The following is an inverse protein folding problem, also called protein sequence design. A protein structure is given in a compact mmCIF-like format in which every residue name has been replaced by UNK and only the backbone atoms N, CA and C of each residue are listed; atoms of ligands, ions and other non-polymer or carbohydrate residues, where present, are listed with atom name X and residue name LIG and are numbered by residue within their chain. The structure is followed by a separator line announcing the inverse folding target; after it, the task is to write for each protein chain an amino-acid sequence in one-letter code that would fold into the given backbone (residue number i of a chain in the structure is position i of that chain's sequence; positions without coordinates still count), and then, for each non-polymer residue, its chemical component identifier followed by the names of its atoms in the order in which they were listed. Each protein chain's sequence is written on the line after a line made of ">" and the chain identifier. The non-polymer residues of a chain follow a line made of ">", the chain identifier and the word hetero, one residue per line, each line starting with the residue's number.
data_IF_169767111808
#
_entry.id   IF_169767111808
#
_cell.length_a   1.000
_cell.length_b   1.000
_cell.length_c   1.000
_cell.angle_alpha   90.00
_cell.angle_beta   90.00
_cell.angle_gamma   90.00
#
_symmetry.space_group_name_H-M   'P 1'
#
loop_
_entity.id
_entity.type
_entity.pdbx_description
1 polymer ?
#
# COMPACT_ATOMS: atom_id res chain seq x y z
N UNK A 1 -9.34 3.17 -4.86
CA UNK A 1 -9.39 4.25 -4.09
C UNK A 1 -8.31 4.19 -2.55
N UNK A 2 -7.44 4.99 -2.79
CA UNK A 2 -6.13 5.15 -1.70
C UNK A 2 -7.09 5.91 -0.27
N UNK A 3 -7.17 5.49 0.92
CA UNK A 3 -7.55 5.91 2.55
C UNK A 3 -6.29 6.09 3.05
N UNK A 4 -5.92 7.14 3.70
CA UNK A 4 -5.03 7.37 4.55
C UNK A 4 -5.44 7.16 5.99
N UNK A 5 -4.47 6.43 6.87
CA UNK A 5 -5.34 6.46 8.54
C UNK A 5 -4.00 6.86 9.51
N UNK A 6 -4.19 7.87 10.26
CA UNK A 6 -3.30 8.80 11.03
C UNK A 6 -2.69 7.07 12.14
N UNK A 7 -2.45 6.48 11.82
CA UNK A 7 -2.21 5.56 12.41
C UNK A 7 -0.84 4.51 11.93
N UNK A 8 0.56 4.99 12.44
CA UNK A 8 1.73 5.04 12.10
C UNK A 8 2.93 4.63 13.59
N UNK A 9 3.81 4.20 12.87
CA UNK A 9 5.12 3.80 14.00
C UNK A 9 4.80 5.25 14.87
N UNK A 10 5.25 6.68 14.57
CA UNK A 10 5.05 7.98 15.29
C UNK A 10 3.87 8.42 15.83
N UNK A 11 2.39 7.75 15.58
CA UNK A 11 1.35 7.69 16.52
C UNK A 11 1.86 8.07 17.77
N UNK A 12 1.41 8.82 18.78
CA UNK A 12 1.18 9.39 20.08
C UNK A 12 0.01 8.23 20.69
N UNK A 13 0.66 7.57 21.66
CA UNK A 13 -0.73 7.19 22.97
C UNK A 13 -0.67 8.16 24.02
N UNK A 14 -2.12 8.16 24.17
CA UNK A 14 -2.53 9.15 25.12
C UNK A 14 -3.95 8.71 25.54
N UNK A 15 -4.42 9.24 26.80
CA UNK A 15 -5.37 9.72 27.64
C UNK A 15 -6.63 10.11 26.84
N UNK A 16 -8.19 10.27 26.71
CA UNK A 16 -8.60 11.04 26.54
C UNK A 16 -9.43 11.41 27.96
N UNK A 17 -10.14 12.15 27.90
CA UNK A 17 -10.87 12.83 29.27
C UNK A 17 -11.91 11.94 29.88
N UNK A 18 -12.28 10.77 28.88
CA UNK A 18 -13.03 9.51 29.52
C UNK A 18 -12.02 8.39 30.56
N UNK A 19 -10.92 8.63 30.06
CA UNK A 19 -9.81 7.84 31.21
C UNK A 19 -9.30 6.77 30.05
N UNK A 20 -9.87 6.85 28.37
CA UNK A 20 -9.28 5.63 27.88
C UNK A 20 -8.29 6.31 26.85
N UNK A 21 -7.40 4.71 26.97
CA UNK A 21 -6.37 5.15 25.84
C UNK A 21 -6.69 5.11 24.49
N UNK A 22 -6.14 6.72 23.94
CA UNK A 22 -5.80 6.38 22.39
C UNK A 22 -4.33 6.60 21.86
N UNK A 23 -4.21 6.18 20.43
CA UNK A 23 -2.93 6.27 19.98
C UNK A 23 -3.59 6.74 18.59
N UNK A 24 -3.22 8.08 18.23
CA UNK A 24 -3.08 9.02 17.30
C UNK A 24 -4.17 9.83 17.31
N UNK A 25 -4.77 10.60 16.83
CA UNK A 25 -4.21 11.31 15.23
C UNK A 25 -2.60 11.75 15.33
N UNK A 26 -2.39 12.15 16.10
CA UNK A 26 -1.06 12.96 16.32
C UNK A 26 -0.34 11.88 16.54
N UNK A 27 1.20 12.61 15.72
CA UNK A 27 2.35 12.00 15.35
C UNK A 27 3.41 12.86 16.26
N UNK A 28 4.51 11.51 16.60
CA UNK A 28 5.85 11.96 16.87
C UNK A 28 6.85 12.72 15.72
N UNK A 29 6.10 12.28 14.45
CA UNK A 29 6.99 12.07 13.33
C UNK A 29 8.30 12.12 13.11
N UNK A 30 9.46 12.14 12.55
CA UNK A 30 10.60 11.50 12.81
C UNK A 30 11.63 12.79 13.53
N UNK A 31 11.56 13.87 14.04
CA UNK A 31 11.93 15.00 14.81
C UNK A 31 10.81 15.46 15.42
N UNK A 32 10.68 15.61 17.05
CA UNK A 32 11.65 14.80 17.59
C UNK A 32 12.13 13.26 17.68
N UNK A 33 10.25 12.52 16.86
CA UNK A 33 9.83 11.65 16.80
C UNK A 33 9.85 10.53 18.09
N UNK A 34 9.73 9.05 17.92
CA UNK A 34 9.46 8.25 18.98
C UNK A 34 10.48 8.21 20.24
N UNK A 35 10.26 8.09 21.42
CA UNK A 35 11.10 7.88 22.26
C UNK A 35 12.10 7.49 22.55
N UNK A 36 11.95 6.02 21.91
CA UNK A 36 13.08 5.35 21.39
C UNK A 36 14.61 6.09 20.51
N UNK A 37 14.07 7.06 19.82
CA UNK A 37 15.05 7.57 19.27
C UNK A 37 15.79 8.72 19.47
N UNK A 38 15.37 8.88 21.29
CA UNK A 38 16.46 9.58 22.11
C UNK A 38 16.80 11.31 21.37
N UNK A 39 15.83 11.58 20.92
CA UNK A 39 16.08 13.19 20.20
C UNK A 39 14.75 14.02 20.98
N UNK A 40 14.17 13.90 22.16
CA UNK A 40 13.30 14.75 22.59
C UNK A 40 11.99 14.43 22.86
N UNK A 41 11.55 13.10 21.79
CA UNK A 41 10.18 12.34 22.30
C UNK A 41 9.78 12.03 23.87
N UNK A 42 8.82 12.78 24.01
CA UNK A 42 8.36 12.36 25.86
C UNK A 42 7.13 11.48 25.53
N UNK A 43 6.06 11.16 24.86
CA UNK A 43 5.16 10.39 24.85
C UNK A 43 5.01 9.16 24.08
N UNK A 44 4.77 7.76 24.94
CA UNK A 44 5.12 6.37 24.12
C UNK A 44 4.11 6.79 22.60
N UNK A 45 4.85 5.97 21.66
CA UNK A 45 4.79 5.58 20.13
C UNK A 45 4.23 4.59 20.10
N UNK A 46 3.11 4.08 18.89
CA UNK A 46 3.41 2.74 18.27
C UNK A 46 5.04 2.21 17.93
N UNK A 47 6.17 2.97 17.88
CA UNK A 47 7.84 2.17 17.65
C UNK A 47 7.90 2.20 19.02
N UNK A 48 7.78 3.05 19.73
CA UNK A 48 7.97 2.27 21.23
C UNK A 48 7.06 1.49 21.65
N UNK A 49 6.02 0.99 21.64
CA UNK A 49 5.37 0.07 22.31
C UNK A 49 6.01 -1.19 21.17
N UNK A 50 6.48 -1.40 19.75
CA UNK A 50 7.01 -2.93 19.05
C UNK A 50 8.64 -2.71 19.43
N UNK A 51 8.86 -1.68 20.27
CA UNK A 51 10.43 -1.78 20.88
C UNK A 51 10.35 -2.59 22.12
N UNK A 52 9.53 -1.98 22.86
CA UNK A 52 9.47 -2.45 24.42
C UNK A 52 8.84 -4.10 24.30
N UNK A 53 7.82 -4.36 23.19
CA UNK A 53 7.24 -5.66 23.07
C UNK A 53 8.28 -7.00 22.43
N UNK A 54 9.69 -6.33 22.59
CA UNK A 54 10.28 -7.30 21.79
C UNK A 54 10.61 -7.26 20.06
N UNK A 55 9.33 -6.34 19.49
CA UNK A 55 9.35 -6.97 18.21
C UNK A 55 10.25 -6.17 17.70
N UNK A 56 10.84 -5.25 17.83
CA UNK A 56 11.87 -4.30 17.14
C UNK A 56 13.20 -4.53 17.88
N UNK A 57 14.37 -4.66 17.14
CA UNK A 57 15.64 -5.01 17.91
C UNK A 57 16.43 -3.17 18.41
N UNK A 58 16.54 -3.11 19.36
CA UNK A 58 16.99 -2.04 19.98
C UNK A 58 18.29 -1.66 19.38
N UNK A 59 19.54 -3.01 19.09
CA UNK A 59 20.34 -2.63 18.61
C UNK A 59 20.68 -2.10 16.65
N UNK A 60 19.72 -3.02 16.42
CA UNK A 60 19.49 -3.38 14.54
C UNK A 60 19.02 -2.67 13.86
N UNK A 61 18.23 -1.19 14.21
CA UNK A 61 17.00 -0.39 14.01
C UNK A 61 17.91 0.09 12.56
N UNK A 62 17.57 0.44 11.45
CA UNK A 62 18.11 0.91 9.97
C UNK A 62 19.23 0.56 9.66
N UNK A 63 19.24 -1.27 10.30
CA UNK A 63 20.32 -2.07 10.11
C UNK A 63 21.85 -1.96 11.06
N UNK A 64 21.32 -0.91 12.21
CA UNK A 64 22.60 -0.95 13.45
C UNK A 64 22.94 0.65 12.89
N UNK A 65 22.37 1.19 12.09
CA UNK A 65 23.25 2.36 12.05
C UNK A 65 22.13 3.87 13.44
N UNK A 66 21.50 3.33 13.48
CA UNK A 66 20.47 3.94 14.98
C UNK A 66 20.32 3.02 15.75
N UNK A 67 20.85 3.31 17.55
CA UNK A 67 20.64 2.42 18.45
C UNK A 67 19.40 2.89 19.31
N UNK A 68 18.44 2.16 19.57
CA UNK A 68 17.36 2.77 20.50
C UNK A 68 17.66 2.75 21.54
N UNK A 69 16.85 3.51 22.34
CA UNK A 69 16.96 3.76 23.64
C UNK A 69 15.64 3.38 24.53
N UNK A 70 15.69 1.76 24.75
CA UNK A 70 14.97 1.11 25.35
C UNK A 70 14.31 1.84 26.95
N UNK A 71 15.44 1.66 27.38
CA UNK A 71 15.45 2.41 29.15
C UNK A 71 14.36 3.55 29.38
N UNK A 72 14.73 4.50 28.02
CA UNK A 72 13.43 5.35 27.84
C UNK A 72 12.44 5.01 27.72
N UNK A 73 11.96 4.40 27.04
CA UNK A 73 10.39 3.61 26.51
C UNK A 73 9.93 3.09 27.51
N UNK A 74 10.71 2.40 28.49
CA UNK A 74 10.31 2.04 29.45
C UNK A 74 9.71 3.13 30.57
N UNK A 75 10.52 3.97 30.90
CA UNK A 75 10.26 5.57 31.75
C UNK A 75 8.51 5.87 30.77
N UNK A 76 8.79 6.33 30.13
CA UNK A 76 7.34 6.92 29.02
C UNK A 76 6.37 5.95 29.43
N UNK A 77 6.80 4.60 29.05
CA UNK A 77 5.42 3.45 29.43
C UNK A 77 4.91 3.77 30.74
N UNK A 78 5.52 3.16 31.52
CA UNK A 78 5.03 3.33 32.91
C UNK A 78 4.96 4.35 33.74
N UNK A 79 5.05 5.75 32.95
CA UNK A 79 4.77 7.09 33.12
C UNK A 79 3.02 7.26 32.77
N UNK A 80 2.75 6.24 31.97
CA UNK A 80 1.55 6.54 31.16
C UNK A 80 0.38 5.35 32.02
N UNK A 81 1.31 4.33 32.24
CA UNK A 81 1.10 2.96 32.66
C UNK A 81 0.06 3.23 34.25
N UNK A 82 1.03 4.14 35.09
CA UNK A 82 0.49 4.48 36.45
C UNK A 82 -0.97 5.20 36.39
N UNK A 83 -0.88 6.03 35.38
CA UNK A 83 -2.15 7.04 35.13
C UNK A 83 -3.45 6.22 34.82
N UNK A 84 -3.10 4.79 33.89
CA UNK A 84 -3.89 3.91 33.56
C UNK A 84 -4.31 3.27 34.29
N UNK A 85 -3.59 2.81 35.84
CA UNK A 85 -3.74 1.54 36.56
C UNK A 85 -3.14 0.35 36.12
N UNK A 86 -2.63 0.81 35.02
CA UNK A 86 -2.17 -1.20 34.44
C UNK A 86 -0.52 -1.05 34.50
N UNK A 87 -0.81 -2.14 33.64
CA UNK A 87 0.62 -3.27 33.41
C UNK A 87 1.59 -2.39 32.44
N UNK A 88 2.60 -1.92 32.47
CA UNK A 88 3.48 -1.66 31.54
C UNK A 88 3.48 -2.46 30.08
N UNK A 89 3.58 -3.75 30.19
CA UNK A 89 3.71 -4.66 28.98
C UNK A 89 2.02 -4.49 28.82
N UNK A 90 0.89 -4.31 29.00
CA UNK A 90 -0.35 -4.79 29.00
C UNK A 90 -0.74 -3.24 28.26
N UNK A 91 0.05 -2.31 28.67
CA UNK A 91 -0.10 -0.68 28.09
C UNK A 91 0.34 -1.16 26.81
N UNK A 92 1.65 -1.17 26.44
CA UNK A 92 2.61 -1.28 25.07
C UNK A 92 1.38 -2.23 24.00
N UNK A 93 1.56 -3.36 24.73
CA UNK A 93 -0.16 -4.38 23.68
C UNK A 93 -1.10 -3.90 23.03
N UNK A 94 -1.47 -2.95 24.49
CA UNK A 94 -2.90 -1.77 23.95
C UNK A 94 -2.87 -0.73 22.97
N UNK A 95 -1.88 -0.34 23.15
CA UNK A 95 -1.38 0.72 22.44
C UNK A 95 -0.90 -0.16 20.76
N UNK A 96 -0.86 -0.95 20.49
CA UNK A 96 -0.22 -1.95 18.88
C UNK A 96 -1.56 -2.14 18.89
N UNK A 97 -2.83 -2.99 19.70
CA UNK A 97 -3.79 -3.26 19.56
C UNK A 97 -4.78 -2.00 18.95
N UNK A 98 -4.89 -0.90 19.68
CA UNK A 98 -5.23 0.22 19.61
C UNK A 98 -5.27 0.76 17.98
N UNK A 99 -3.49 1.02 17.47
CA UNK A 99 -3.56 1.22 16.46
C UNK A 99 -3.72 0.41 15.40
N UNK A 100 -3.48 -0.96 15.42
CA UNK A 100 -3.86 -1.81 14.43
C UNK A 100 -5.94 -1.84 14.00
N UNK A 101 -6.43 -1.89 15.05
CA UNK A 101 -8.16 -1.21 15.09
C UNK A 101 -7.99 -0.19 14.11
N UNK A 102 -7.44 0.70 13.94
CA UNK A 102 -7.63 2.30 13.24
C UNK A 102 -7.53 1.95 11.67
N UNK A 103 -6.36 0.54 11.63
CA UNK A 103 -5.70 0.50 10.17
C UNK A 103 -6.64 -0.53 9.82
N UNK A 104 -7.16 -1.23 10.43
CA UNK A 104 -8.16 -2.28 9.85
C UNK A 104 -9.51 -1.34 10.05
N UNK A 105 -9.93 -0.80 10.44
CA UNK A 105 -11.16 0.29 9.95
C UNK A 105 -10.87 0.75 8.35
N UNK A 106 -9.10 1.49 8.16
CA UNK A 106 -9.85 1.88 6.91
C UNK A 106 -9.39 0.80 5.58
N UNK A 107 -8.93 -0.40 6.11
CA UNK A 107 -9.00 -1.05 5.00
C UNK A 107 -10.23 -2.15 4.90
N UNK A 108 -10.97 -1.82 5.81
CA UNK A 108 -12.37 -2.43 5.64
C UNK A 108 -13.59 -1.08 4.95
N UNK A 109 -13.00 -0.18 5.02
CA UNK A 109 -13.41 0.88 4.06
C UNK A 109 -13.36 0.91 2.85
N UNK A 110 -12.23 0.29 2.41
CA UNK A 110 -11.16 0.06 0.56
C UNK A 110 -11.75 -1.25 0.41
N UNK A 111 -12.57 -2.25 1.26
CA UNK A 111 -12.65 -3.74 0.73
C UNK A 111 -13.98 -3.96 1.03
N UNK A 112 -14.55 -4.05 1.66
CA UNK A 112 -16.04 -4.52 2.35
C UNK A 112 -16.99 -3.51 2.18
N UNK A 113 -17.15 -2.24 2.38
CA UNK A 113 -17.69 -1.09 2.03
C UNK A 113 -17.77 -1.04 0.57
N UNK A 114 -17.03 -1.31 -0.22
CA UNK A 114 -17.29 -1.45 -1.30
C UNK A 114 -17.90 -2.95 -2.25
N UNK A 115 -18.22 -3.51 -1.57
CA UNK A 115 -18.34 -5.10 -1.50
C UNK A 115 -17.41 -6.11 -2.26
N UNK A 116 -16.33 -5.53 -1.73
CA UNK A 116 -15.12 -6.85 -2.12
C UNK A 116 -14.99 -7.46 -0.64
N UNK A 117 -14.83 -9.13 -0.84
CA UNK A 117 -14.59 -10.18 0.40
C UNK A 117 -13.17 -9.75 0.50
N UNK A 118 -12.40 -9.20 1.32
CA UNK A 118 -11.04 -9.36 1.94
C UNK A 118 -10.44 -10.72 1.70
N UNK A 119 -10.90 -12.04 2.02
CA UNK A 119 -10.45 -13.08 2.03
C UNK A 119 -9.94 -13.81 0.89
N UNK A 120 -10.34 -12.97 -0.26
CA UNK A 120 -10.53 -13.62 -1.91
C UNK A 120 -9.49 -12.37 -2.28
N UNK A 121 -8.40 -11.97 -1.49
CA UNK A 121 -7.37 -11.36 -2.24
C UNK A 121 -6.11 -11.69 -1.00
N UNK A 122 -4.86 -11.32 -1.39
CA UNK A 122 -3.81 -11.21 -0.65
C UNK A 122 -3.77 -9.83 -0.21
N UNK A 123 -2.66 -9.80 1.02
CA UNK A 123 -2.55 -8.45 1.32
C UNK A 123 -0.96 -8.18 1.11
N UNK A 124 -1.03 -7.01 1.03
CA UNK A 124 0.47 -6.53 0.09
C UNK A 124 1.41 -5.85 1.02
N UNK A 125 2.03 -6.34 2.28
CA UNK A 125 2.76 -5.06 3.41
C UNK A 125 4.04 -4.63 2.98
N UNK A 126 3.92 -3.34 2.58
CA UNK A 126 5.03 -2.33 2.42
C UNK A 126 4.89 -1.12 3.49
N UNK A 127 5.97 -0.39 3.65
CA UNK A 127 6.57 0.80 4.09
C UNK A 127 7.48 0.40 5.36
N UNK A 128 7.83 0.86 6.14
CA UNK A 128 8.80 0.25 7.60
C UNK A 128 8.50 -0.56 8.39
N UNK A 129 7.03 -0.12 8.95
CA UNK A 129 6.18 -0.63 9.45
C UNK A 129 5.23 -1.45 8.71
N UNK A 130 5.01 -1.65 7.86
CA UNK A 130 3.67 -2.68 7.15
C UNK A 130 3.76 -3.88 7.99
N UNK A 131 5.20 -4.58 7.80
CA UNK A 131 5.26 -6.30 7.56
C UNK A 131 5.18 -6.49 9.27
N UNK A 132 5.51 -5.47 9.72
CA UNK A 132 5.44 -5.79 11.73
C UNK A 132 4.26 -5.94 12.08
N UNK A 133 2.96 -5.31 11.37
CA UNK A 133 1.20 -5.10 11.71
C UNK A 133 0.68 -6.25 11.01
N UNK A 134 1.21 -7.03 9.76
CA UNK A 134 0.38 -7.30 8.38
C UNK A 134 -0.15 -8.44 9.13
N UNK A 135 0.21 -9.25 9.60
CA UNK A 135 -0.23 -10.66 10.11
C UNK A 135 -1.88 -10.62 10.47
N UNK A 136 -1.09 -9.69 11.46
CA UNK A 136 -2.37 -9.02 12.74
C UNK A 136 -3.46 -8.59 12.26
N UNK A 137 -3.15 -7.99 11.13
CA UNK A 137 -4.16 -6.65 10.13
C UNK A 137 -5.35 -7.50 9.59
N UNK A 138 -4.31 -8.95 8.68
CA UNK A 138 -4.58 -9.77 7.58
C UNK A 138 -6.07 -10.66 8.59
N UNK A 139 -5.72 -11.39 10.06
CA UNK A 139 -6.42 -12.28 10.59
C UNK A 139 -7.02 -11.31 11.29
N UNK A 140 -8.01 -9.90 11.49
CA UNK A 140 -8.56 -9.23 11.74
C UNK A 140 -9.83 -8.82 10.29
N UNK A 141 -9.08 -9.18 9.05
CA UNK A 141 -9.63 -9.08 8.09
C UNK A 141 -10.17 -10.40 7.03
N UNK A 142 -9.93 -11.30 7.59
CA UNK A 142 -10.10 -13.10 7.17
C UNK A 142 -9.19 -13.09 5.39
N UNK A 143 -8.30 -12.27 5.74
CA UNK A 143 -7.32 -13.09 4.84
C UNK A 143 -5.94 -14.06 5.43
N UNK A 144 -5.67 -14.61 4.35
CA UNK A 144 -5.14 -15.93 4.82
C UNK A 144 -3.83 -15.80 4.04
N UNK A 145 -3.19 -15.10 3.09
CA UNK A 145 -2.26 -14.44 2.29
C UNK A 145 -1.41 -13.27 2.71
N UNK A 146 -0.50 -12.93 3.03
CA UNK A 146 0.50 -11.46 3.17
C UNK A 146 1.73 -11.56 2.44
N UNK A 147 2.32 -10.50 1.41
CA UNK A 147 3.18 -10.72 1.03
C UNK A 147 3.77 -9.74 0.99
N UNK A 148 5.20 -9.74 1.71
CA UNK A 148 6.06 -8.62 2.07
C UNK A 148 6.97 -8.54 0.72
N UNK A 149 7.04 -7.44 -0.23
CA UNK A 149 8.26 -7.43 -1.02
C UNK A 149 9.11 -7.32 -0.68
N UNK A 150 10.57 -7.50 -1.20
CA UNK A 150 11.66 -7.62 -1.36
C UNK A 150 12.44 -6.27 -0.53
N UNK A 151 11.81 -4.68 -0.94
CA UNK A 151 12.33 -3.78 -0.09
C UNK A 151 11.39 -3.08 0.55
N UNK A 152 10.21 -3.73 1.36
CA UNK A 152 9.13 -3.44 2.02
C UNK A 152 8.93 -1.62 2.42
N UNK A 153 10.19 -1.33 2.86
CA UNK A 153 10.20 0.09 3.58
C UNK A 153 10.51 1.19 2.73
N UNK A 154 10.89 0.74 1.47
CA UNK A 154 11.43 2.10 0.61
C UNK A 154 10.58 1.30 -0.87
N UNK A 155 9.59 0.66 -0.76
CA UNK A 155 8.72 0.17 -2.26
C UNK A 155 8.13 1.46 -3.27
N UNK A 156 7.43 2.38 -2.58
CA UNK A 156 7.28 3.21 -2.95
C UNK A 156 8.28 3.99 -3.96
N UNK A 157 9.37 3.94 -3.21
CA UNK A 157 10.42 4.47 -4.32
C UNK A 157 10.90 3.68 -5.77
N UNK A 158 10.83 2.31 -5.39
CA UNK A 158 10.94 1.26 -6.18
C UNK A 158 9.68 1.64 -7.20
N UNK A 159 8.63 1.62 -6.78
CA UNK A 159 7.13 1.83 -8.00
C UNK A 159 7.75 2.99 -8.77
N UNK A 160 8.20 4.49 -8.01
CA UNK A 160 8.05 5.65 -8.59
C UNK A 160 9.64 5.34 -10.27
N UNK A 161 10.62 4.50 -9.39
CA UNK A 161 11.76 4.14 -10.70
C UNK A 161 11.34 3.34 -11.63
N UNK A 162 10.37 2.54 -11.48
CA UNK A 162 9.90 1.33 -12.27
C UNK A 162 8.28 1.76 -13.46
N UNK A 163 8.14 3.09 -12.79
CA UNK A 163 6.76 3.15 -13.14
C UNK A 163 7.11 3.99 -14.91
N UNK A 164 6.30 3.81 -15.67
CA UNK A 164 6.00 4.55 -17.05
C UNK A 164 6.12 5.72 -17.02
N UNK A 165 6.43 6.61 -18.14
CA UNK A 165 6.13 8.37 -18.08
C UNK A 165 5.48 8.74 -19.14
N UNK A 166 4.11 8.94 -18.11
CA UNK A 166 2.73 8.94 -18.54
C UNK A 166 2.57 10.53 -18.51
N UNK A 167 2.04 11.12 -19.46
CA UNK A 167 1.17 12.76 -19.64
C UNK A 167 -0.13 12.48 -20.20
N UNK A 168 -0.80 13.06 -19.65
CA UNK A 168 -2.30 13.55 -20.19
C UNK A 168 -3.03 14.64 -20.30
N UNK A 169 -3.18 14.59 -21.96
CA UNK A 169 -4.01 16.08 -22.04
C UNK A 169 -5.53 15.32 -22.27
N UNK A 170 -6.09 16.96 -21.54
CA UNK A 170 -7.86 16.94 -21.43
C UNK A 170 -8.72 17.85 -22.13
N UNK A 171 -9.95 17.62 -22.89
CA UNK A 171 -9.97 19.12 -23.00
C UNK A 171 -11.49 18.67 -22.81
N UNK A 172 -12.59 19.93 -22.68
CA UNK A 172 -14.07 19.46 -22.43
C UNK A 172 -14.63 19.74 -24.32
N UNK A 173 -14.87 18.20 -24.41
CA UNK A 173 -16.03 18.21 -25.18
C UNK A 173 -17.40 17.69 -25.49
N UNK A 174 -18.30 18.56 -25.49
CA UNK A 174 -19.39 18.22 -25.43
C UNK A 174 -20.86 18.21 -26.43
N UNK A 175 -20.87 17.27 -26.55
CA UNK A 175 -21.79 16.68 -27.68
C UNK A 175 -22.79 15.26 -27.25
N UNK A 176 -24.00 15.29 -28.52
CA UNK A 176 -24.62 14.24 -28.49
C UNK A 176 -23.80 13.13 -29.24
N UNK A 177 -23.17 12.07 -28.83
CA UNK A 177 -22.26 10.95 -29.29
C UNK A 177 -22.43 10.98 -31.13
N UNK A 178 -23.92 10.59 -31.86
CA UNK A 178 -24.69 10.30 -32.53
C UNK A 178 -24.75 12.05 -33.53
N UNK A 179 -24.11 12.52 -32.81
CA UNK A 179 -24.47 14.11 -33.97
C UNK A 179 -22.57 14.87 -34.04
N UNK A 180 -21.92 14.54 -33.08
CA UNK A 180 -20.36 14.54 -33.19
C UNK A 180 -19.74 14.59 -34.86
N UNK A 181 -19.44 15.17 -35.29
CA UNK A 181 -19.11 15.26 -36.82
C UNK A 181 -17.16 14.32 -36.27
N UNK A 182 -17.38 13.59 -36.58
CA UNK A 182 -15.96 12.97 -37.14
C UNK A 182 -14.83 13.81 -37.45
N UNK A 183 -14.82 14.39 -38.31
CA UNK A 183 -13.63 15.53 -38.33
C UNK A 183 -13.49 16.20 -37.25
N UNK A 184 -14.42 17.05 -36.37
CA UNK A 184 -14.23 17.65 -35.67
C UNK A 184 -13.37 16.95 -34.53
N UNK A 185 -13.87 15.80 -33.87
CA UNK A 185 -13.44 14.79 -32.89
C UNK A 185 -11.77 14.21 -33.36
N UNK A 186 -11.59 14.18 -34.63
CA UNK A 186 -10.37 13.74 -34.68
C UNK A 186 -9.30 14.54 -35.12
N UNK A 187 -9.62 16.16 -35.27
CA UNK A 187 -8.73 16.63 -35.11
C UNK A 187 -8.49 17.42 -33.67
N UNK A 188 -9.88 17.27 -32.62
CA UNK A 188 -9.30 17.60 -31.45
C UNK A 188 -8.28 16.29 -30.40
N UNK A 189 -8.24 15.39 -30.91
CA UNK A 189 -7.72 13.93 -30.88
C UNK A 189 -6.21 14.59 -31.10
N UNK A 190 -6.15 15.22 -32.43
CA UNK A 190 -4.52 15.24 -32.84
C UNK A 190 -3.93 16.41 -32.30
N UNK A 191 -5.05 17.50 -31.79
CA UNK A 191 -4.34 18.66 -31.49
C UNK A 191 -4.02 18.10 -29.64
N UNK A 192 -4.52 17.07 -29.15
CA UNK A 192 -4.56 16.77 -27.69
C UNK A 192 -2.91 15.80 -27.53
N UNK A 193 -2.77 15.23 -28.69
CA UNK A 193 -2.05 13.87 -28.74
C UNK A 193 -0.58 15.06 -29.14
N UNK A 194 -0.27 15.60 -29.90
CA UNK A 194 0.42 16.40 -29.96
C UNK A 194 0.85 17.46 -28.68
N UNK A 195 -0.07 18.13 -27.87
CA UNK A 195 -0.15 18.28 -26.96
C UNK A 195 0.63 17.81 -25.65
N UNK A 196 0.09 16.13 -25.35
CA UNK A 196 0.67 15.50 -24.46
C UNK A 196 2.02 14.86 -24.87
N UNK A 197 2.04 14.74 -25.95
CA UNK A 197 3.99 14.47 -26.78
C UNK A 197 4.72 15.08 -26.45
N UNK A 198 4.36 16.78 -26.21
CA UNK A 198 5.37 17.96 -25.96
C UNK A 198 6.35 17.73 -24.43
N UNK A 199 5.73 17.38 -23.69
CA UNK A 199 5.73 17.34 -22.32
C UNK A 199 7.12 15.80 -22.09
N UNK A 200 6.70 14.84 -23.13
CA UNK A 200 7.64 13.91 -23.06
C UNK A 200 8.94 13.62 -23.96
N UNK A 201 8.52 14.78 -24.73
CA UNK A 201 9.64 15.22 -25.71
C UNK A 201 10.41 16.11 -25.40
N UNK A 202 10.16 17.04 -24.60
CA UNK A 202 11.12 18.48 -23.61
C UNK A 202 11.78 17.16 -22.59
N UNK A 203 11.14 16.00 -21.91
CA UNK A 203 12.04 15.36 -21.12
C UNK A 203 13.11 14.70 -21.91
N UNK A 204 13.47 14.37 -23.44
CA UNK A 204 14.16 13.46 -23.91
C UNK A 204 13.85 12.56 -24.56
N UNK A 205 12.44 11.97 -24.42
CA UNK A 205 11.51 10.65 -25.07
C UNK A 205 11.65 10.88 -26.36
N UNK A 206 12.20 9.63 -27.00
CA UNK A 206 11.86 9.77 -28.59
C UNK A 206 10.62 9.13 -28.90
N UNK A 207 9.88 9.79 -29.90
CA UNK A 207 8.72 9.65 -30.15
C UNK A 207 8.25 8.42 -30.57
N UNK A 208 9.50 7.51 -30.85
CA UNK A 208 9.49 5.95 -31.62
C UNK A 208 8.60 5.33 -30.11
N UNK A 209 8.92 5.87 -29.33
CA UNK A 209 8.85 5.32 -27.59
C UNK A 209 7.03 5.35 -26.74
N UNK A 210 6.59 6.31 -28.00
CA UNK A 210 5.19 6.45 -27.69
C UNK A 210 4.04 5.64 -27.69
N UNK A 211 3.50 5.22 -26.88
CA UNK A 211 2.33 4.36 -27.05
C UNK A 211 0.98 5.32 -26.60
N UNK A 212 0.15 5.74 -27.80
CA UNK A 212 -0.86 7.00 -27.78
C UNK A 212 -2.37 6.21 -27.25
N UNK A 213 -2.90 6.06 -26.39
CA UNK A 213 -4.27 5.98 -26.46
C UNK A 213 -4.96 7.33 -26.29
N UNK A 214 -6.39 6.77 -26.29
CA UNK A 214 -6.96 7.74 -25.80
C UNK A 214 -8.58 7.31 -24.85
N UNK A 215 -9.34 8.39 -24.30
CA UNK A 215 -10.91 8.20 -23.61
C UNK A 215 -11.48 9.00 -23.55
N UNK A 216 -12.52 8.60 -23.29
CA UNK A 216 -13.90 10.05 -23.43
C UNK A 216 -14.92 9.45 -21.66
N UNK A 217 -15.36 10.91 -20.82
CA UNK A 217 -15.91 10.97 -20.30
C UNK A 217 -17.37 11.15 -20.74
N UNK A 218 -18.04 9.98 -20.74
CA UNK A 218 -19.56 9.98 -21.14
C UNK A 218 -20.17 9.62 -20.50
N UNK A 219 -21.53 10.18 -20.87
CA UNK A 219 -22.85 9.88 -20.18
C UNK A 219 -24.09 9.39 -20.90
N UNK A 220 -25.33 9.14 -20.33
CA UNK A 220 -26.36 8.95 -21.01
C UNK A 220 -26.79 10.55 -20.86
N UNK A 221 -27.51 11.32 -22.16
CA UNK A 221 -28.32 12.43 -21.91
C UNK A 221 -29.15 12.20 -20.68
N UNK A 222 -28.99 13.43 -19.70
CA UNK A 222 -29.87 13.58 -18.89
C UNK A 222 -29.52 12.97 -17.81
N UNK A 223 -28.42 12.06 -17.34
CA UNK A 223 -28.06 11.41 -16.46
C UNK A 223 -26.83 12.56 -15.97
N UNK A 224 -26.42 12.16 -14.65
CA UNK A 224 -25.62 13.28 -13.63
C UNK A 224 -24.74 12.83 -13.68
N UNK A 225 -23.67 11.90 -13.52
CA UNK A 225 -22.58 10.98 -13.64
C UNK A 225 -21.96 10.57 -15.01
N UNK A 226 -20.75 10.59 -15.15
CA UNK A 226 -19.73 10.41 -16.10
C UNK A 226 -19.38 8.67 -15.60
N UNK A 227 -19.08 8.31 -17.17
CA UNK A 227 -17.93 6.75 -17.27
C UNK A 227 -16.82 6.77 -17.90
N UNK A 228 -15.95 6.88 -17.61
CA UNK A 228 -14.89 7.07 -18.05
C UNK A 228 -14.46 5.79 -18.85
N UNK A 229 -14.60 5.95 -20.73
CA UNK A 229 -14.43 5.06 -21.56
C UNK A 229 -13.07 4.46 -22.22
N UNK A 230 -12.75 3.85 -22.16
CA UNK A 230 -11.03 4.00 -23.55
C UNK A 230 -11.79 3.34 -24.58
N UNK A 231 -11.02 3.77 -25.48
CA UNK A 231 -11.48 3.68 -26.96
C UNK A 231 -10.06 2.53 -27.87
N UNK A 232 -10.61 1.72 -28.39
CA UNK A 232 -9.37 0.64 -29.13
C UNK A 232 -8.30 1.30 -29.99
N UNK A 233 -8.94 2.41 -30.63
CA UNK A 233 -8.12 2.76 -32.05
C UNK A 233 -7.13 4.04 -31.75
N UNK A 234 -6.11 3.69 -31.96
CA UNK A 234 -4.82 4.55 -31.35
C UNK A 234 -4.96 5.76 -32.34
N UNK A 235 -5.32 6.06 -33.89
CA UNK A 235 -5.82 6.67 -34.08
C UNK A 235 -7.17 6.97 -34.82
N UNK A 236 -8.32 8.33 -34.31
CA UNK A 236 -9.18 7.78 -34.72
C UNK A 236 -9.51 7.63 -36.58
N UNK A 237 -10.70 7.13 -36.52
CA UNK A 237 -11.20 6.51 -37.52
C UNK A 237 -12.56 6.97 -38.06
N UNK A 238 -13.29 6.95 -38.73
CA UNK A 238 -15.08 6.80 -39.20
C UNK A 238 -16.03 5.90 -38.59
N UNK A 239 -15.16 4.86 -37.83
CA UNK A 239 -15.75 3.80 -36.40
C UNK A 239 -15.81 4.03 -35.25
N UNK A 240 -14.73 4.88 -35.29
CA UNK A 240 -14.49 4.99 -33.56
C UNK A 240 -15.65 5.77 -32.94
N UNK A 241 -16.51 6.76 -33.16
CA UNK A 241 -17.25 6.99 -32.69
C UNK A 241 -19.02 5.46 -32.23
N UNK A 242 -18.66 4.89 -33.16
CA UNK A 242 -19.35 3.64 -32.72
C UNK A 242 -19.27 2.71 -32.10
N UNK A 243 -17.63 2.13 -32.40
CA UNK A 243 -16.88 1.51 -30.97
C UNK A 243 -16.88 2.18 -29.19
N UNK A 244 -16.50 3.57 -29.34
CA UNK A 244 -16.92 4.33 -28.20
C UNK A 244 -18.64 4.15 -28.01
N UNK A 245 -19.70 3.86 -28.64
CA UNK A 245 -20.69 3.90 -28.00
C UNK A 245 -20.62 2.43 -27.48
N UNK A 246 -20.63 1.29 -28.36
CA UNK A 246 -20.35 -0.11 -27.87
C UNK A 246 -19.78 -0.13 -26.70
N UNK A 247 -18.53 0.19 -26.44
CA UNK A 247 -18.00 0.58 -25.06
C UNK A 247 -18.46 1.42 -24.10
N UNK A 248 -19.36 1.99 -24.61
CA UNK A 248 -20.05 2.92 -23.65
C UNK A 248 -20.77 2.14 -22.50
N UNK A 249 -21.97 1.37 -23.53
CA UNK A 249 -22.90 0.85 -23.04
C UNK A 249 -22.37 -0.79 -22.47
N UNK A 250 -21.38 -1.41 -22.83
CA UNK A 250 -20.69 -2.55 -22.18
C UNK A 250 -19.79 -2.00 -20.46
N UNK A 251 -19.68 -0.71 -20.44
CA UNK A 251 -19.17 -0.25 -19.05
C UNK A 251 -19.94 0.11 -18.22
N UNK A 252 -21.29 0.39 -18.82
CA UNK A 252 -22.07 1.21 -17.67
C UNK A 252 -22.79 -0.30 -18.05
N UNK A 253 -23.29 -1.31 -18.57
CA UNK A 253 -23.68 -2.63 -17.80
C UNK A 253 -22.70 -3.18 -17.11
N UNK A 254 -21.41 -3.11 -17.11
CA UNK A 254 -20.36 -3.61 -15.95
C UNK A 254 -20.35 -2.79 -14.62
N UNK A 255 -20.52 -1.74 -14.85
CA UNK A 255 -20.82 -0.60 -13.22
C UNK A 255 -22.28 -0.72 -12.70
N UNK A 256 -23.40 -0.51 -13.63
CA UNK A 256 -25.18 -0.51 -13.17
C UNK A 256 -25.43 -2.45 -13.23
N UNK A 257 -25.28 -2.91 -13.99
CA UNK A 257 -25.93 -4.24 -14.57
C UNK A 257 -27.35 -3.84 -15.19
N UNK A 258 -27.14 -3.12 -16.17
CA UNK A 258 -27.86 -2.55 -16.86
C UNK A 258 -27.39 -1.63 -17.88
N UNK A 259 -28.08 -1.44 -18.82
CA UNK A 259 -27.41 -0.15 -20.48
C UNK A 259 -28.85 0.05 -20.90
N UNK A 260 -28.72 1.64 -21.56
CA UNK A 260 -30.36 2.38 -22.38
C UNK A 260 -29.51 2.18 -23.47
N UNK A 261 -29.91 1.35 -24.59
CA UNK A 261 -29.34 1.38 -25.78
C UNK A 261 -30.14 2.42 -26.57
N UNK A 262 -31.42 2.54 -26.28
CA UNK A 262 -32.18 3.67 -27.23
C UNK A 262 -31.75 5.09 -26.57
N UNK A 263 -31.21 5.22 -25.64
CA UNK A 263 -30.60 6.58 -24.80
C UNK A 263 -29.45 7.19 -25.52
N UNK A 264 -29.65 8.38 -26.30
CA UNK A 264 -28.13 9.33 -26.95
C UNK A 264 -27.57 9.53 -25.69
N UNK A 265 -26.06 9.50 -26.35
CA UNK A 265 -25.05 9.37 -25.06
C UNK A 265 -24.22 10.72 -25.36
N UNK A 266 -23.91 11.48 -24.23
CA UNK A 266 -22.96 12.62 -24.27
C UNK A 266 -21.50 12.22 -24.12
N UNK A 267 -20.89 12.61 -24.96
CA UNK A 267 -19.40 13.18 -24.79
C UNK A 267 -19.06 14.55 -23.92
N UNK A 268 -18.33 14.36 -22.90
CA UNK A 268 -18.71 15.71 -22.01
C UNK A 268 -16.94 15.70 -22.34
N UNK A 269 -15.76 14.70 -22.29
CA UNK A 269 -14.65 15.57 -22.38
C UNK A 269 -13.96 14.35 -23.24
N UNK A 270 -13.14 14.23 -24.17
CA UNK A 270 -11.88 14.26 -24.63
C UNK A 270 -10.62 13.90 -24.53
N UNK A 271 -10.30 12.84 -23.91
CA UNK A 271 -8.43 12.53 -22.95
C UNK A 271 -7.98 11.61 -24.62
N UNK A 272 -6.45 12.37 -24.04
CA UNK A 272 -5.27 11.61 -24.91
C UNK A 272 -4.23 11.35 -24.07
N UNK A 273 -3.83 10.34 -23.40
CA UNK A 273 -2.58 9.77 -22.63
C UNK A 273 -1.93 9.47 -23.56
N UNK A 274 0.00 10.02 -23.43
CA UNK A 274 0.74 9.66 -23.94
C UNK A 274 1.52 8.66 -22.79
N UNK A 275 2.01 7.48 -23.00
CA UNK A 275 2.82 7.08 -22.45
C UNK A 275 4.27 6.31 -23.13
N UNK A 276 5.60 6.67 -22.06
CA UNK A 276 6.52 5.78 -23.03
C UNK A 276 7.05 5.02 -21.37
N UNK A 277 7.54 3.98 -22.47
CA UNK A 277 7.79 2.84 -21.20
C UNK A 277 9.68 3.05 -20.91
N UNK A 278 9.91 2.86 -19.03
CA UNK A 278 10.78 3.29 -18.55
C UNK A 278 11.93 1.86 -18.41
N UNK A 279 13.05 1.79 -18.90
CA UNK A 279 13.62 0.57 -18.47
C UNK A 279 13.48 0.49 -16.93
N UNK A 280 12.43 -0.72 -17.16
CA UNK A 280 12.55 -1.16 -15.30
C UNK A 280 14.02 -1.28 -15.08
N UNK A 281 13.74 -1.30 -13.65
CA UNK A 281 14.61 -2.11 -13.02
C UNK A 281 14.88 -3.59 -12.89
N UNK A 282 16.11 -3.76 -12.96
CA UNK A 282 15.98 -5.28 -12.66
C UNK A 282 15.68 -6.26 -11.71
N UNK A 283 14.42 -6.95 -12.22
CA UNK A 283 13.95 -7.84 -11.23
C UNK A 283 15.40 -8.70 -10.10
N UNK A 284 15.08 -8.41 -8.67
CA UNK A 284 15.37 -9.13 -7.58
C UNK A 284 14.89 -10.35 -7.56
N UNK A 285 16.14 -11.33 -7.33
CA UNK A 285 15.82 -12.55 -7.09
C UNK A 285 17.21 -13.39 -6.66
N UNK A 286 16.27 -13.92 -5.34
CA UNK A 286 17.06 -14.69 -3.97
C UNK A 286 18.02 -15.70 -4.34
N UNK A 287 19.21 -16.00 -3.97
CA UNK A 287 20.10 -16.94 -4.36
C UNK A 287 19.19 -18.04 -3.79
N UNK A 288 19.60 -18.98 -5.00
CA UNK A 288 19.22 -20.86 -4.26
C UNK A 288 20.71 -20.91 -3.39
N UNK A 289 19.78 -21.64 -2.36
CA UNK A 289 20.71 -22.66 -1.57
C UNK A 289 19.94 -23.82 -0.98
N UNK A 290 20.84 -25.09 -0.62
CA UNK A 290 20.30 -26.23 0.29
C UNK A 290 20.25 -26.00 1.80
N UNK A 291 20.96 -24.22 2.28
CA UNK A 291 21.15 -24.26 3.21
C UNK A 291 20.39 -23.84 4.04
N UNK A 292 19.75 -24.24 5.39
CA UNK A 292 19.07 -23.81 6.00
C UNK A 292 18.85 -22.51 6.71
N UNK A 293 18.06 -21.35 6.58
CA UNK A 293 18.59 -20.16 6.99
C UNK A 293 19.25 -20.07 8.32
N UNK A 294 20.26 -19.74 8.85
CA UNK A 294 20.84 -19.32 9.41
C UNK A 294 19.85 -18.02 11.10
N UNK A 295 19.94 -18.89 12.07
CA UNK A 295 19.35 -17.50 13.56
C UNK A 295 20.80 -16.90 13.87
N UNK A 296 19.78 -15.73 13.31
CA UNK A 296 21.11 -14.30 14.05
C UNK A 296 20.93 -14.28 15.34
N UNK A 297 19.83 -14.69 15.90
CA UNK A 297 19.84 -14.38 17.33
C UNK A 297 18.13 -15.40 18.13
N UNK A 298 18.18 -15.18 19.06
CA UNK A 298 17.20 -15.74 20.23
C UNK A 298 16.48 -14.47 20.17
N UNK A 299 15.33 -13.91 20.48
CA UNK A 299 14.60 -12.55 21.31
C UNK A 299 12.97 -13.04 22.05
N UNK A 300 13.17 -12.39 23.03
CA UNK A 300 11.65 -12.56 23.62
C UNK A 300 11.12 -11.55 23.11
N UNK A 301 9.64 -12.37 22.15
CA UNK A 301 9.05 -11.27 21.72
C UNK A 301 7.45 -11.51 22.39
N UNK A 302 6.53 -10.09 22.51
CA UNK A 302 5.24 -10.28 23.61
C UNK A 302 4.25 -10.01 22.11
N UNK A 303 3.55 -11.61 21.76
CA UNK A 303 2.56 -11.16 21.49
C UNK A 303 0.94 -10.85 22.11
N UNK A 304 0.22 -10.74 21.27
CA UNK A 304 -1.43 -10.62 21.68
C UNK A 304 -1.44 -11.55 22.89
N UNK A 305 -2.61 -11.09 23.94
CA UNK A 305 -3.33 -11.81 24.73
C UNK A 305 -1.76 -12.37 26.36
N UNK A 306 -0.56 -11.12 25.94
CA UNK A 306 0.81 -11.31 27.05
C UNK A 306 1.50 -12.39 26.44
N UNK A 307 0.95 -13.38 25.72
CA UNK A 307 1.87 -14.16 25.70
C UNK A 307 3.34 -14.02 24.75
N UNK A 308 4.16 -14.30 25.73
CA UNK A 308 5.92 -13.96 25.47
C UNK A 308 6.34 -15.08 25.11
N UNK A 309 6.64 -15.65 23.96
CA UNK A 309 7.70 -16.72 23.34
C UNK A 309 9.21 -16.07 22.80
N UNK A 310 10.08 -17.49 23.12
CA UNK A 310 11.65 -16.43 22.67
C UNK A 310 11.17 -17.19 21.01
N UNK A 311 11.67 -16.56 20.10
CA UNK A 311 11.46 -16.12 18.90
C UNK A 311 12.78 -16.28 18.09
N UNK A 312 13.21 -17.16 16.93
CA UNK A 312 14.19 -16.99 16.30
C UNK A 312 14.08 -16.00 15.32
N UNK A 313 15.29 -14.87 15.23
CA UNK A 313 15.22 -13.63 14.05
C UNK A 313 16.40 -14.29 13.24
N UNK A 314 16.36 -13.95 11.72
CA UNK A 314 16.69 -14.11 10.74
C UNK A 314 17.31 -12.88 10.37
N UNK A 315 18.38 -12.66 9.85
CA UNK A 315 18.86 -11.48 8.89
C UNK A 315 18.10 -11.68 7.22
N UNK A 316 17.59 -10.80 6.62
CA UNK A 316 16.70 -10.99 5.24
C UNK A 316 17.27 -11.45 4.48
N UNK A 317 19.23 -11.05 4.34
CA UNK A 317 19.72 -11.79 3.83
C UNK A 317 20.24 -13.32 3.50
N UNK A 318 19.53 -13.64 4.31
CA UNK A 318 20.13 -15.02 5.14
C UNK A 318 19.14 -15.89 4.11
N UNK A 319 18.15 -15.39 4.14
CA UNK A 319 17.19 -16.66 3.57
C UNK A 319 17.04 -16.18 1.98
N UNK A 320 17.60 -17.66 1.99
CA UNK A 320 17.51 -18.05 0.17
C UNK A 320 16.10 -18.67 -0.23
N UNK A 321 16.01 -18.84 -1.89
CA UNK A 321 14.40 -19.06 -2.67
C UNK A 321 13.85 -20.56 -2.16
N UNK A 322 13.06 -20.40 -2.02
CA UNK A 322 11.99 -21.46 -1.57
C UNK A 322 12.44 -21.75 -0.03
N UNK A 323 12.87 -20.96 0.58
CA UNK A 323 13.17 -21.65 1.81
C UNK A 323 11.64 -21.53 2.89
N UNK A 324 11.33 -22.34 3.64
CA UNK A 324 10.01 -22.52 4.31
C UNK A 324 10.57 -22.26 6.26
N UNK A 325 9.81 -21.29 6.66
CA UNK A 325 10.18 -21.06 8.01
C UNK A 325 9.00 -20.61 9.06
N UNK A 326 8.77 -21.77 10.12
CA UNK A 326 7.39 -21.67 10.82
C UNK A 326 7.07 -20.28 11.91
N UNK A 327 6.32 -19.93 11.70
CA UNK A 327 6.89 -18.94 13.29
C UNK A 327 6.38 -19.64 14.46
N UNK A 328 6.26 -18.67 15.90
CA UNK A 328 6.73 -17.46 15.57
C UNK A 328 8.11 -17.04 15.61
N UNK A 329 8.75 -16.27 14.59
CA UNK A 329 10.03 -15.44 14.31
C UNK A 329 9.85 -14.49 14.05
N UNK A 330 11.21 -13.59 13.89
CA UNK A 330 11.31 -12.25 13.43
C UNK A 330 12.27 -12.44 12.73
N UNK A 331 11.86 -11.71 11.57
CA UNK A 331 12.91 -11.36 10.16
C UNK A 331 13.20 -9.68 9.98
N UNK A 332 14.13 -9.56 10.37
CA UNK A 332 14.93 -8.35 10.04
C UNK A 332 15.83 -7.89 8.94
N UNK A 333 15.68 -6.36 8.34
CA UNK A 333 16.07 -5.60 7.15
C UNK A 333 16.11 -4.48 7.35
N UNK A 334 17.60 -3.79 6.60
CA UNK A 334 17.50 -2.51 7.02
C UNK A 334 16.21 -1.13 7.24
N UNK A 335 15.55 -1.61 6.05
CA UNK A 335 14.53 -0.87 6.06
C UNK A 335 12.72 -1.03 6.68
N UNK A 336 12.80 -2.45 7.12
CA UNK A 336 11.76 -2.80 8.04
C UNK A 336 11.91 -4.41 8.95
N UNK A 337 11.25 -4.51 9.41
CA UNK A 337 10.80 -5.88 10.38
C UNK A 337 9.79 -6.84 10.40
N UNK A 338 9.51 -7.60 9.74
CA UNK A 338 8.85 -8.85 8.80
C UNK A 338 8.09 -9.40 10.62
N UNK A 339 7.13 -9.57 11.37
CA UNK A 339 7.18 -10.48 11.93
C UNK A 339 5.95 -11.28 11.46
N UNK A 340 6.17 -12.65 11.95
CA UNK A 340 5.50 -14.02 11.60
C UNK A 340 4.71 -14.60 13.20
N UNK A 341 3.54 -14.25 13.40
CA UNK A 341 3.42 -14.84 14.57
C UNK A 341 3.25 -16.38 14.71
N UNK A 342 2.71 -17.11 15.70
CA UNK A 342 2.63 -18.31 15.96
C UNK A 342 1.55 -19.06 14.82
N UNK A 343 0.87 -18.42 14.22
CA UNK A 343 -0.55 -19.03 13.40
C UNK A 343 -0.05 -19.21 12.04
N UNK A 344 1.36 -18.90 11.56
CA UNK A 344 2.07 -17.83 10.43
C UNK A 344 2.88 -19.28 10.11
N UNK A 345 3.29 -18.89 8.41
CA UNK A 345 4.07 -19.59 8.31
C UNK A 345 5.02 -18.54 7.12
N UNK A 346 6.32 -18.78 6.87
CA UNK A 346 6.72 -18.10 5.90
C UNK A 346 7.47 -18.64 4.57
N UNK A 347 7.14 -18.72 3.30
CA UNK A 347 7.76 -18.84 2.14
C UNK A 347 8.58 -17.72 1.81
N UNK A 348 9.80 -18.12 1.47
CA UNK A 348 10.76 -17.01 0.03
C UNK A 348 10.56 -17.87 -0.96
N UNK A 349 10.25 -16.29 -1.71
CA UNK A 349 9.72 -16.64 -3.05
C UNK A 349 11.30 -16.83 -3.91
N UNK A 350 11.14 -17.15 -4.80
CA UNK A 350 12.01 -16.81 -5.79
C UNK A 350 12.81 -15.43 -6.39
N UNK A 351 11.46 -14.75 -6.48
CA UNK A 351 11.45 -13.55 -7.05
C UNK A 351 11.82 -12.42 -5.88
N UNK A 352 12.22 -12.69 -4.53
CA UNK A 352 12.34 -12.34 -3.57
C UNK A 352 10.79 -11.84 -2.13
N UNK A 353 9.77 -12.14 -2.79
CA UNK A 353 8.69 -11.74 -2.12
C UNK A 353 8.66 -12.58 -0.84
N UNK A 354 8.37 -12.01 0.68
CA UNK A 354 8.18 -13.31 1.38
C UNK A 354 6.88 -13.32 1.32
N UNK A 355 6.39 -14.88 1.55
CA UNK A 355 4.82 -15.30 1.00
C UNK A 355 4.28 -15.76 2.67
N UNK A 356 3.55 -15.11 3.65
CA UNK A 356 3.20 -15.21 4.80
C UNK A 356 2.14 -15.96 4.51
N UNK A 357 1.57 -17.38 5.18
CA UNK A 357 0.46 -17.68 5.24
C UNK A 357 0.07 -18.02 6.64
N UNK A 358 -1.52 -17.76 6.76
CA UNK A 358 -1.91 -18.04 8.03
C UNK A 358 -2.04 -19.73 7.74
N UNK A 359 -2.00 -20.46 8.93
CA UNK A 359 -2.55 -21.86 9.32
C UNK A 359 -3.32 -22.25 10.41
N UNK A 360 -4.04 -22.71 9.90
CA UNK A 360 -5.74 -23.25 10.93
C UNK A 360 -5.11 -24.12 12.21
#
# INVERSE_FOLDING_TARGET
>A
GIVEVGAGGGSIAWIDDAGGLRVGPQSAGADPGPVCYARGGKDPTTTDANLYLGRLSADYFLGGEMALDLPKVEEALSRLAVVLGMDALKLAAGIIEVSNSHMVRALRRVSIERGRHPSLYSMVAFGGAGPIHACYLAEELGVNEVIVPPMPGVASAVGLIGADMRHEARKAFFGKLSKIPAKTFQQTFEELSKQACITLEEAGILETQFVITGSSDMRYVGQAYELTVDWPTLTPDDNTLVDMATNFHGEHFRHYSYDIQDRDIELVSLRVTVTASVDRPPEIRLKSSQSVPKEKAQRRVHFRDAISIDCAVYERNDIYADAKLEGPIVIEQKDSTTLVPPNWSLTADPSGHLILNFRE
#
